data_IF_145850334547
#
_entry.id   IF_145850334547
#
_cell.length_a   1.000
_cell.length_b   1.000
_cell.length_c   1.000
_cell.angle_alpha   90.00
_cell.angle_beta   90.00
_cell.angle_gamma   90.00
#
_symmetry.space_group_name_H-M   'P 1'
#
loop_
_entity.id
_entity.type
_entity.pdbx_description
1 polymer ?
#
# COMPACT_ATOMS: atom_id res chain seq x y z
N UNK A 1 -15.63 16.35 -15.19
CA UNK A 1 -16.67 15.45 -14.73
C UNK A 1 -17.52 15.88 -13.59
N UNK A 2 -18.60 15.62 -13.09
CA UNK A 2 -19.20 15.80 -11.93
C UNK A 2 -18.79 15.65 -11.08
N UNK A 3 -18.56 16.02 -9.70
CA UNK A 3 -18.38 15.51 -8.27
C UNK A 3 -19.06 14.14 -8.24
N UNK A 4 -18.82 12.94 -8.01
CA UNK A 4 -19.56 11.72 -6.98
C UNK A 4 -20.72 12.12 -6.04
N UNK A 5 -21.64 11.20 -6.12
CA UNK A 5 -22.22 11.27 -4.77
C UNK A 5 -21.40 10.44 -3.92
N UNK A 6 -21.21 11.42 -2.82
CA UNK A 6 -20.52 10.71 -1.31
C UNK A 6 -21.42 10.18 -0.76
N UNK A 7 -21.87 9.05 -0.60
CA UNK A 7 -22.55 7.64 0.68
C UNK A 7 -22.08 7.46 1.84
N UNK A 8 -20.61 6.98 1.29
CA UNK A 8 -19.46 6.90 2.25
C UNK A 8 -18.16 7.44 2.21
N UNK A 9 -18.11 7.83 3.44
CA UNK A 9 -16.45 8.10 4.08
C UNK A 9 -15.18 7.67 3.24
N UNK A 10 -15.04 8.98 2.31
CA UNK A 10 -13.69 9.14 1.12
C UNK A 10 -12.18 8.20 2.29
N UNK A 11 -11.97 8.81 3.67
CA UNK A 11 -10.92 7.98 4.25
C UNK A 11 -11.07 6.37 4.79
N UNK A 12 -12.50 6.19 5.49
CA UNK A 12 -12.74 4.94 6.03
C UNK A 12 -13.95 3.89 5.50
N UNK A 13 -14.69 4.29 4.69
CA UNK A 13 -15.71 3.95 3.57
C UNK A 13 -16.90 3.37 4.77
N UNK A 14 -16.69 4.53 5.79
CA UNK A 14 -17.86 4.57 6.62
C UNK A 14 -19.31 4.91 6.21
N UNK A 15 -20.03 4.48 6.38
CA UNK A 15 -21.71 4.70 5.57
C UNK A 15 -22.10 6.20 6.06
N UNK A 16 -23.07 6.88 5.46
CA UNK A 16 -23.97 7.96 6.46
C UNK A 16 -23.01 9.19 5.95
N UNK A 17 -21.63 9.45 5.24
CA UNK A 17 -20.85 10.34 5.09
C UNK A 17 -21.13 10.68 3.90
N UNK A 18 -20.88 12.01 3.29
CA UNK A 18 -21.31 12.99 2.61
C UNK A 18 -19.83 13.41 2.06
N UNK A 19 -19.01 13.56 3.36
CA UNK A 19 -17.82 13.93 3.27
C UNK A 19 -16.85 13.27 4.14
N UNK A 20 -15.36 13.17 4.64
CA UNK A 20 -14.36 12.79 5.43
C UNK A 20 -15.48 12.45 6.83
N UNK A 21 -15.21 11.58 7.73
CA UNK A 21 -15.83 11.23 8.83
C UNK A 21 -14.93 11.86 9.78
N UNK A 22 -15.35 12.06 10.98
CA UNK A 22 -14.04 12.73 12.34
C UNK A 22 -13.40 11.96 12.25
N UNK A 23 -13.23 10.21 12.15
CA UNK A 23 -12.65 9.71 12.62
C UNK A 23 -11.20 9.41 10.85
N UNK A 24 -11.53 9.94 9.94
CA UNK A 24 -10.81 9.76 9.12
C UNK A 24 -9.84 11.28 9.53
N UNK A 25 -10.58 12.44 9.50
CA UNK A 25 -10.28 13.54 9.81
C UNK A 25 -8.73 13.68 10.85
N UNK A 26 -9.05 13.04 11.98
CA UNK A 26 -8.16 12.94 13.13
C UNK A 26 -7.07 11.89 12.52
N UNK A 27 -6.85 10.82 11.91
CA UNK A 27 -5.97 10.18 11.57
C UNK A 27 -5.33 10.66 10.59
N UNK A 28 -5.69 10.88 9.08
CA UNK A 28 -5.21 11.45 8.34
C UNK A 28 -4.78 12.57 8.33
N UNK A 29 -5.52 14.02 8.66
CA UNK A 29 -5.39 15.36 8.97
C UNK A 29 -5.12 15.97 10.19
N UNK A 30 -4.86 15.29 11.27
CA UNK A 30 -4.33 15.49 12.35
C UNK A 30 -5.33 16.63 13.09
N UNK A 31 -7.32 15.98 12.72
CA UNK A 31 -8.18 16.71 13.48
C UNK A 31 -8.19 18.03 12.62
N UNK A 32 -7.55 18.27 11.60
CA UNK A 32 -7.89 19.64 10.67
C UNK A 32 -9.17 19.06 9.98
N UNK A 33 -9.97 20.33 9.43
CA UNK A 33 -11.49 20.46 8.74
C UNK A 33 -11.19 20.31 7.55
N UNK A 34 -10.09 19.13 6.74
CA UNK A 34 -9.87 18.70 5.55
C UNK A 34 -10.80 18.70 4.67
N UNK A 35 -10.96 19.59 3.49
CA UNK A 35 -12.47 18.97 2.25
C UNK A 35 -12.11 17.67 1.37
N UNK A 36 -12.85 17.11 1.49
CA UNK A 36 -12.24 15.79 -0.07
C UNK A 36 -12.34 16.15 -1.84
N UNK A 37 -12.21 17.30 -1.13
CA UNK A 37 -12.44 18.09 -3.00
C UNK A 37 -10.69 19.32 -2.38
N UNK A 38 -10.22 19.10 -3.64
CA UNK A 38 -8.54 19.90 -4.10
C UNK A 38 -9.55 21.22 -4.60
N UNK A 39 -9.03 22.52 -4.41
CA UNK A 39 -9.28 23.75 -4.73
C UNK A 39 -8.90 23.60 -6.04
N UNK A 40 -8.04 22.67 -7.03
CA UNK A 40 -7.38 22.95 -8.24
C UNK A 40 -8.14 21.42 -8.86
N UNK A 41 -7.77 21.73 -10.34
CA UNK A 41 -8.47 20.88 -11.23
C UNK A 41 -6.72 19.43 -11.52
N UNK A 42 -7.05 18.22 -11.75
CA UNK A 42 -6.21 16.85 -11.94
C UNK A 42 -5.27 17.94 -13.14
N UNK A 43 -3.90 17.10 -12.99
CA UNK A 43 -3.00 17.59 -13.72
C UNK A 43 -3.62 16.84 -15.46
N UNK A 44 -2.94 17.64 -16.06
CA UNK A 44 -3.55 17.51 -17.69
C UNK A 44 -4.26 17.89 -18.11
N UNK A 45 -5.57 18.66 -17.26
CA UNK A 45 -6.75 19.34 -17.74
C UNK A 45 -6.65 20.21 -18.78
N UNK A 46 -5.66 21.03 -18.46
CA UNK A 46 -5.21 22.61 -19.10
C UNK A 46 -3.47 23.11 -18.75
N UNK A 47 -3.60 23.91 -19.87
CA UNK A 47 -2.20 24.23 -19.57
C UNK A 47 -1.92 25.01 -18.25
N UNK A 48 -2.68 25.74 -17.77
CA UNK A 48 -2.55 26.46 -16.14
C UNK A 48 -2.29 25.50 -15.49
N UNK A 49 -3.19 24.35 -14.92
CA UNK A 49 -2.94 23.17 -14.25
C UNK A 49 -1.68 22.48 -14.54
N UNK A 50 -1.53 22.02 -15.64
CA UNK A 50 0.00 21.61 -16.52
C UNK A 50 1.31 22.57 -15.78
N UNK A 51 1.28 23.96 -15.61
CA UNK A 51 2.06 23.92 -15.36
C UNK A 51 2.24 24.37 -13.78
N UNK A 52 1.07 24.25 -13.01
CA UNK A 52 1.13 24.22 -11.63
C UNK A 52 1.90 22.53 -10.93
N UNK A 53 1.62 21.18 -12.14
CA UNK A 53 2.30 20.43 -11.47
C UNK A 53 3.21 20.45 -11.95
N UNK A 54 4.36 21.03 -13.47
CA UNK A 54 5.07 21.17 -13.73
C UNK A 54 6.36 21.30 -13.03
N UNK A 55 6.43 22.01 -11.79
CA UNK A 55 7.58 22.38 -11.07
C UNK A 55 7.60 21.34 -10.81
N UNK A 56 6.37 20.67 -10.04
CA UNK A 56 6.30 19.39 -8.83
C UNK A 56 6.88 18.34 -9.19
N UNK A 57 6.66 17.83 -10.66
CA UNK A 57 7.19 16.94 -11.52
C UNK A 57 8.42 16.79 -11.35
N UNK A 58 9.44 17.61 -11.89
CA UNK A 58 10.36 18.01 -11.78
C UNK A 58 11.83 17.67 -10.34
N UNK A 59 10.84 17.39 -9.50
CA UNK A 59 11.07 17.34 -7.65
C UNK A 59 11.40 15.44 -7.15
N UNK A 60 10.51 14.91 -8.51
CA UNK A 60 10.16 13.66 -7.85
C UNK A 60 10.85 12.52 -8.37
N UNK A 61 11.86 11.78 -7.42
CA UNK A 61 12.86 10.84 -7.55
C UNK A 61 12.26 10.03 -8.86
N UNK A 62 13.10 9.48 -10.06
CA UNK A 62 12.90 8.83 -10.90
C UNK A 62 12.38 7.37 -11.01
N UNK A 63 11.51 7.07 -10.03
CA UNK A 63 10.97 5.44 -10.11
C UNK A 63 9.42 5.46 -10.61
N UNK A 64 9.14 5.46 -11.94
CA UNK A 64 8.50 4.70 -12.60
C UNK A 64 6.80 5.18 -12.58
N UNK A 65 6.25 4.25 -13.06
CA UNK A 65 4.53 4.32 -13.35
C UNK A 65 3.55 5.26 -13.10
N UNK A 66 3.91 5.66 -11.48
CA UNK A 66 2.78 6.55 -11.07
C UNK A 66 3.17 8.14 -10.79
N UNK A 67 2.86 9.00 -10.96
CA UNK A 67 3.45 10.31 -10.61
C UNK A 67 2.81 10.42 -9.28
N UNK A 68 3.67 10.46 -8.46
CA UNK A 68 3.70 11.25 -6.55
C UNK A 68 3.91 12.55 -6.60
N UNK A 69 2.76 13.12 -6.18
CA UNK A 69 3.15 14.86 -5.37
C UNK A 69 3.09 15.18 -4.29
N UNK A 70 3.87 15.50 -3.60
CA UNK A 70 4.49 16.11 -2.56
C UNK A 70 3.22 17.45 -1.81
N UNK A 71 2.36 16.92 -0.97
CA UNK A 71 1.68 17.98 -0.53
C UNK A 71 1.91 18.26 0.78
N UNK A 72 1.23 19.74 1.35
CA UNK A 72 1.21 20.33 2.34
C UNK A 72 0.10 20.60 3.19
N UNK A 73 -0.68 20.26 4.12
CA UNK A 73 -1.69 20.89 4.60
C UNK A 73 -1.50 22.30 5.20
N UNK A 74 -1.91 23.13 4.88
CA UNK A 74 -1.99 24.55 5.62
C UNK A 74 -3.53 25.42 5.90
N UNK A 75 -3.55 25.40 7.08
CA UNK A 75 -4.89 25.91 7.48
C UNK A 75 -5.92 25.41 6.97
N UNK A 76 -5.85 24.30 7.45
CA UNK A 76 -7.34 23.57 6.80
C UNK A 76 -7.58 22.90 5.03
N UNK A 77 -6.04 23.44 4.28
CA UNK A 77 -6.33 23.39 2.96
C UNK A 77 -4.75 22.19 2.05
N UNK A 78 -5.34 21.91 1.44
CA UNK A 78 -3.72 20.77 0.86
C UNK A 78 -3.57 21.40 -0.37
N UNK A 79 -1.84 22.00 -0.39
CA UNK A 79 -1.57 22.71 -1.67
C UNK A 79 -0.40 21.92 -1.58
N UNK A 80 0.02 21.96 -3.17
CA UNK A 80 1.40 21.28 -3.37
C UNK A 80 2.51 22.30 -2.94
N UNK A 81 3.76 21.81 -2.91
CA UNK A 81 4.83 22.15 -2.30
C UNK A 81 5.40 23.19 -3.25
N UNK A 82 5.98 24.03 -2.19
CA UNK A 82 7.02 25.55 -3.27
C UNK A 82 8.40 24.36 -3.03
N UNK A 83 9.70 25.56 -3.73
CA UNK A 83 11.01 25.03 -3.82
C UNK A 83 11.10 25.24 -2.84
N UNK A 84 12.19 24.34 -1.55
CA UNK A 84 12.46 23.97 -0.40
C UNK A 84 12.08 23.84 0.31
N UNK A 85 10.63 23.48 0.07
CA UNK A 85 9.42 22.51 1.23
C UNK A 85 9.59 21.22 1.33
N UNK A 86 9.12 20.77 2.04
CA UNK A 86 9.25 18.80 2.65
C UNK A 86 7.59 19.02 2.69
N UNK A 87 6.64 18.18 1.81
CA UNK A 87 5.39 17.71 1.75
C UNK A 87 5.43 16.40 3.51
N UNK A 88 3.98 16.80 4.21
CA UNK A 88 3.85 15.95 4.76
C UNK A 88 2.76 15.00 4.40
N UNK A 89 2.30 14.79 3.35
CA UNK A 89 1.89 14.18 2.29
C UNK A 89 2.18 13.74 1.19
N UNK A 90 1.64 12.73 0.65
CA UNK A 90 2.00 12.23 -0.83
C UNK A 90 0.85 12.14 -1.57
N UNK A 91 0.36 12.34 -2.63
CA UNK A 91 -0.87 12.98 -3.43
C UNK A 91 -0.25 11.80 -5.09
N UNK A 92 -1.18 11.26 -5.78
CA UNK A 92 -1.02 10.17 -6.57
C UNK A 92 -2.15 10.10 -6.82
N UNK A 93 -2.41 11.12 -7.84
CA UNK A 93 -3.50 11.02 -9.08
C UNK A 93 -3.53 9.77 -9.72
N UNK A 94 -4.89 9.81 -10.93
CA UNK A 94 -5.07 8.69 -11.74
C UNK A 94 -3.59 8.65 -12.89
N UNK A 95 -2.90 7.41 -13.11
CA UNK A 95 -2.00 6.88 -13.87
C UNK A 95 -2.16 7.29 -15.34
N UNK A 96 -0.87 8.28 -16.26
CA UNK A 96 -1.24 8.72 -17.38
C UNK A 96 -2.03 7.79 -18.31
N UNK A 97 -1.13 6.77 -18.10
CA UNK A 97 -1.78 5.06 -19.03
C UNK A 97 -1.54 3.86 -18.03
N UNK A 98 -2.37 2.88 -18.77
CA UNK A 98 -2.52 1.63 -17.79
C UNK A 98 -3.98 1.21 -18.32
N UNK A 99 -4.21 -0.22 -18.19
CA UNK A 99 -5.49 -0.97 -17.72
C UNK A 99 -6.20 -0.35 -16.50
N UNK A 100 -7.53 0.04 -16.60
CA UNK A 100 -8.11 0.53 -15.70
C UNK A 100 -7.23 1.90 -14.67
N UNK A 101 -6.57 2.38 -15.45
CA UNK A 101 -5.77 3.38 -14.72
C UNK A 101 -6.91 4.07 -13.57
N UNK A 102 -8.15 4.91 -14.01
CA UNK A 102 -8.89 5.47 -13.42
C UNK A 102 -9.64 4.82 -12.21
N UNK A 103 -9.38 3.57 -11.70
CA UNK A 103 -9.56 2.83 -10.96
C UNK A 103 -8.11 2.88 -10.02
N UNK A 104 -7.08 2.89 -10.14
CA UNK A 104 -6.40 2.87 -9.19
C UNK A 104 -6.08 3.72 -8.10
N UNK A 105 -6.03 4.60 -7.91
CA UNK A 105 -6.29 5.67 -6.89
C UNK A 105 -7.99 5.00 -5.53
N UNK A 106 -8.54 4.61 -6.12
CA UNK A 106 -9.89 3.79 -5.48
C UNK A 106 -9.43 2.14 -5.05
N UNK A 107 -8.75 1.66 -5.64
CA UNK A 107 -8.16 0.25 -5.45
C UNK A 107 -7.41 0.34 -4.41
N UNK A 108 -6.11 1.13 -4.69
CA UNK A 108 -5.04 1.28 -3.54
C UNK A 108 -6.07 1.73 -2.07
N UNK A 109 -6.73 2.82 -2.33
CA UNK A 109 -7.49 3.31 -1.05
C UNK A 109 -8.04 1.65 -0.43
N UNK A 110 -8.90 1.24 -1.20
CA UNK A 110 -9.63 0.58 -0.89
C UNK A 110 -9.01 -1.07 -0.16
N UNK A 111 -7.72 -1.31 -0.56
CA UNK A 111 -6.59 -2.78 -0.05
C UNK A 111 -6.11 -1.95 1.12
N UNK A 112 -5.63 -0.76 1.10
CA UNK A 112 -5.51 0.15 2.33
C UNK A 112 -6.32 0.05 3.43
N UNK A 113 -7.24 0.25 3.02
CA UNK A 113 -8.25 0.56 4.42
C UNK A 113 -8.65 -1.35 4.48
N UNK A 114 -8.82 -2.07 4.12
CA UNK A 114 -9.21 -3.84 4.51
C UNK A 114 -7.55 -4.64 5.37
N UNK A 115 -6.54 -4.01 4.76
CA UNK A 115 -5.53 -4.59 5.52
C UNK A 115 -5.67 -3.72 7.22
N UNK A 116 -6.06 -2.60 7.13
CA UNK A 116 -6.81 -2.04 8.34
C UNK A 116 -7.63 -2.06 9.38
N UNK A 117 -8.25 -2.21 8.69
CA UNK A 117 -9.84 -2.70 9.05
C UNK A 117 -9.99 -4.18 9.24
N UNK A 118 -9.77 -4.92 8.35
CA UNK A 118 -9.76 -6.38 8.82
C UNK A 118 -9.26 -7.06 9.25
N UNK A 119 -7.73 -6.27 8.75
CA UNK A 119 -6.73 -7.60 9.73
C UNK A 119 -5.65 -6.74 10.29
N UNK A 120 -5.96 -5.34 10.93
CA UNK A 120 -5.53 -5.04 12.25
C UNK A 120 -3.57 -5.39 11.56
N UNK A 121 -3.58 -4.71 9.85
CA UNK A 121 -2.06 -4.41 9.35
C UNK A 121 -1.96 -3.34 9.79
N UNK A 122 -1.10 -2.47 10.45
CA UNK A 122 -0.69 -1.10 10.73
C UNK A 122 -0.02 -0.20 9.27
N UNK A 123 -1.20 0.48 8.53
CA UNK A 123 -0.36 0.99 7.63
C UNK A 123 -0.12 2.32 7.09
N UNK A 124 0.17 3.32 6.49
CA UNK A 124 0.26 4.73 6.65
C UNK A 124 -1.50 5.19 6.21
N UNK A 125 -1.38 6.10 6.56
CA UNK A 125 -2.07 7.12 7.28
C UNK A 125 -2.88 7.82 5.53
N UNK A 126 -4.09 7.08 4.86
CA UNK A 126 -4.44 7.56 3.72
C UNK A 126 -6.34 7.89 3.79
N UNK A 127 -6.94 8.39 2.53
CA UNK A 127 -7.91 8.62 2.03
C UNK A 127 -7.91 8.78 0.65
N UNK A 128 -8.98 8.48 -0.03
CA UNK A 128 -9.55 8.98 -1.48
C UNK A 128 -9.75 10.05 -1.25
N UNK A 129 -9.38 11.22 -2.40
CA UNK A 129 -9.22 12.65 -2.40
C UNK A 129 -9.96 12.83 -3.65
N UNK A 130 -10.45 13.89 -3.79
CA UNK A 130 -11.07 14.50 -5.93
C UNK A 130 -10.41 15.84 -6.18
N UNK A 131 -10.29 16.07 -7.44
CA UNK A 131 -9.79 17.36 -7.71
C UNK A 131 -11.35 17.55 -7.89
N UNK A 132 -10.96 19.23 -7.83
CA UNK A 132 -12.12 20.25 -8.70
C UNK A 132 -12.87 19.25 -9.67
N UNK A 133 -12.28 19.43 -10.80
CA UNK A 133 -13.06 17.94 -11.84
C UNK A 133 -13.63 17.05 -11.64
N UNK A 134 -13.83 16.57 -10.20
CA UNK A 134 -13.83 15.34 -9.82
C UNK A 134 -13.74 14.00 -10.35
N UNK A 135 -11.96 14.32 -10.51
CA UNK A 135 -10.71 13.04 -10.84
C UNK A 135 -10.45 12.94 -9.39
N UNK A 136 -10.65 11.17 -9.39
CA UNK A 136 -10.34 11.21 -8.20
C UNK A 136 -8.51 10.92 -7.57
N UNK A 137 -8.18 10.92 -6.66
CA UNK A 137 -6.68 10.60 -6.09
C UNK A 137 -6.48 10.10 -5.04
N UNK A 138 -5.56 9.21 -5.26
CA UNK A 138 -5.25 8.45 -3.24
C UNK A 138 -4.01 9.37 -3.09
N UNK A 139 -4.69 9.81 -1.82
CA UNK A 139 -4.00 10.77 -0.89
C UNK A 139 -3.18 9.84 0.54
N UNK A 140 -1.50 10.41 0.87
CA UNK A 140 -1.05 9.17 2.22
C UNK A 140 -0.70 9.96 2.49
N UNK A 141 -0.61 10.32 3.97
CA UNK A 141 0.12 10.99 5.27
C UNK A 141 1.55 9.95 5.23
N UNK A 142 2.49 10.93 5.23
CA UNK A 142 3.80 10.67 5.41
C UNK A 142 4.29 9.92 6.97
N UNK A 143 4.33 8.70 6.85
CA UNK A 143 5.01 8.49 8.11
C UNK A 143 6.74 8.98 9.29
N UNK A 144 7.58 8.85 7.62
CA UNK A 144 8.81 9.50 8.20
C UNK A 144 8.88 10.98 8.22
N UNK A 145 7.76 11.91 8.83
CA UNK A 145 7.66 12.96 8.76
C UNK A 145 6.97 13.31 10.22
N UNK A 146 8.08 13.62 11.19
CA UNK A 146 7.63 14.27 12.50
C UNK A 146 6.82 16.01 12.49
N UNK A 147 6.19 15.60 13.84
CA UNK A 147 5.37 17.22 14.28
C UNK A 147 6.08 18.09 13.75
N UNK A 148 7.41 18.04 13.98
CA UNK A 148 8.29 19.70 13.73
C UNK A 148 8.93 19.84 11.86
N UNK A 149 8.27 18.96 11.46
CA UNK A 149 8.87 18.61 10.18
C UNK A 149 10.29 18.36 9.42
N UNK A 150 10.71 17.82 10.40
CA UNK A 150 12.04 16.39 10.20
C UNK A 150 11.53 15.24 9.98
N UNK A 151 12.16 15.11 9.30
CA UNK A 151 12.21 13.02 9.45
C UNK A 151 12.91 12.25 9.84
N UNK A 152 12.10 10.92 10.57
CA UNK A 152 12.80 9.97 10.89
C UNK A 152 13.58 9.47 9.86
N UNK A 153 14.89 8.95 10.04
CA UNK A 153 15.68 7.73 8.92
C UNK A 153 14.84 6.60 8.56
N UNK A 154 14.55 6.50 7.39
CA UNK A 154 13.73 5.09 6.64
C UNK A 154 14.73 4.61 5.72
N UNK A 155 14.70 3.31 5.65
CA UNK A 155 15.44 2.77 4.63
C UNK A 155 14.37 1.50 3.92
N UNK A 156 14.44 1.92 2.42
CA UNK A 156 13.60 0.40 1.87
C UNK A 156 14.32 -0.56 2.16
N UNK A 157 14.39 -2.20 1.54
CA UNK A 157 15.19 -3.45 1.32
C UNK A 157 15.57 -3.13 0.38
N UNK A 158 15.64 -2.63 -0.88
CA UNK A 158 16.24 -3.04 -2.05
C UNK A 158 17.23 -1.96 -1.09
N UNK A 159 17.31 -1.05 -1.20
CA UNK A 159 18.81 0.35 -0.35
C UNK A 159 19.18 -0.63 0.25
N UNK A 160 18.96 -0.81 1.60
CA UNK A 160 19.21 -2.58 2.40
C UNK A 160 20.13 -3.76 2.16
N UNK A 161 19.72 -4.37 0.90
CA UNK A 161 20.10 -4.88 0.28
C UNK A 161 21.04 -4.92 -0.81
N UNK A 162 21.44 -3.54 -0.76
CA UNK A 162 22.45 -3.26 -1.68
C UNK A 162 22.32 -2.82 -2.90
N UNK A 163 21.08 -2.78 -3.60
CA UNK A 163 20.16 -3.21 -4.54
C UNK A 163 20.12 -1.44 -5.57
N UNK A 164 20.52 -1.24 -6.53
CA UNK A 164 20.38 0.31 -7.25
C UNK A 164 20.34 -0.40 -8.70
N UNK A 165 19.50 0.85 -9.56
CA UNK A 165 19.65 0.20 -10.91
C UNK A 165 20.80 0.23 -11.60
N UNK A 166 22.44 0.76 -10.86
CA UNK A 166 23.32 0.79 -11.54
C UNK A 166 24.42 -0.52 -11.22
N UNK A 167 23.96 -1.30 -10.29
CA UNK A 167 23.87 -2.38 -9.26
C UNK A 167 23.59 -4.03 -10.08
N UNK A 168 22.68 -3.53 -10.38
CA UNK A 168 21.58 -5.09 -10.82
C UNK A 168 20.50 -4.63 -11.62
N UNK A 169 20.78 -2.99 -12.66
CA UNK A 169 20.01 -3.18 -13.92
C UNK A 169 18.10 -2.57 -13.09
N UNK A 170 17.40 -2.13 -14.55
CA UNK A 170 16.17 -1.03 -14.15
C UNK A 170 15.27 -2.07 -13.45
N UNK A 171 15.57 -3.53 -13.51
CA UNK A 171 14.45 -4.74 -12.63
C UNK A 171 15.01 -4.69 -11.45
N UNK A 172 16.16 -4.60 -11.20
CA UNK A 172 16.47 -4.47 -9.54
C UNK A 172 15.70 -4.55 -8.19
N UNK A 173 14.85 -4.01 -8.28
CA UNK A 173 13.43 -3.92 -7.59
C UNK A 173 12.46 -5.18 -7.01
N UNK A 174 12.92 -6.13 -7.81
CA UNK A 174 11.51 -7.45 -8.70
C UNK A 174 12.81 -8.76 -8.20
N UNK A 175 14.38 -8.51 -8.22
CA UNK A 175 15.25 -9.76 -8.23
C UNK A 175 15.13 -10.45 -6.64
N UNK A 176 15.17 -11.88 -6.94
CA UNK A 176 15.00 -12.61 -5.10
C UNK A 176 13.73 -12.90 -4.88
N UNK A 177 14.00 -13.38 -3.64
CA UNK A 177 12.41 -13.81 -2.85
C UNK A 177 12.35 -13.21 -1.58
N UNK A 178 11.01 -13.53 -0.90
CA UNK A 178 10.83 -12.94 0.29
C UNK A 178 11.77 -13.39 1.25
N UNK A 179 12.11 -14.24 1.00
CA UNK A 179 12.87 -15.20 2.57
C UNK A 179 14.23 -13.78 2.43
N UNK A 180 14.63 -13.42 1.85
CA UNK A 180 15.58 -12.33 1.98
C UNK A 180 14.70 -11.12 2.91
N UNK A 181 14.08 -10.59 2.64
CA UNK A 181 13.34 -9.90 3.51
C UNK A 181 13.54 -10.32 5.27
N UNK A 182 12.93 -11.61 5.72
CA UNK A 182 13.27 -11.79 6.64
C UNK A 182 15.24 -11.70 7.19
N UNK A 183 15.57 -12.20 6.20
CA UNK A 183 16.61 -12.44 6.57
C UNK A 183 17.46 -11.04 7.01
N UNK A 184 17.58 -10.00 5.82
CA UNK A 184 17.62 -8.71 6.00
C UNK A 184 17.00 -7.88 7.21
N UNK A 185 15.56 -8.14 7.83
CA UNK A 185 15.24 -7.84 8.93
C UNK A 185 16.38 -8.73 9.94
N UNK A 186 16.66 -10.09 10.05
CA UNK A 186 17.66 -10.52 10.96
C UNK A 186 18.40 -9.82 11.27
N UNK A 187 19.54 -8.93 10.42
CA UNK A 187 20.34 -8.73 10.32
C UNK A 187 20.38 -6.64 10.99
N UNK A 188 19.15 -6.27 10.52
CA UNK A 188 19.23 -5.14 10.65
C UNK A 188 18.28 -4.62 12.06
N UNK A 189 17.40 -5.41 12.49
CA UNK A 189 16.56 -5.09 13.14
C UNK A 189 16.63 -6.19 14.68
N UNK A 190 17.52 -5.25 16.00
CA UNK A 190 16.98 -6.11 17.06
C UNK A 190 16.04 -6.66 17.76
N UNK A 191 14.93 -5.63 17.33
CA UNK A 191 13.68 -6.38 18.20
C UNK A 191 13.12 -7.30 16.67
N UNK A 192 13.88 -8.00 15.83
CA UNK A 192 13.64 -8.97 15.18
C UNK A 192 12.09 -10.12 15.34
N UNK A 193 12.11 -10.68 16.37
CA UNK A 193 11.66 -11.90 17.00
C UNK A 193 9.93 -10.83 16.88
N UNK A 194 9.67 -9.59 17.57
CA UNK A 194 8.41 -9.16 17.30
C UNK A 194 8.35 -8.83 16.27
N UNK A 195 9.04 -8.27 15.17
CA UNK A 195 8.04 -7.87 13.87
C UNK A 195 8.29 -8.61 12.73
N UNK A 196 9.35 -9.87 12.71
CA UNK A 196 8.76 -10.85 12.08
C UNK A 196 7.40 -11.51 11.87
N UNK A 197 6.56 -12.09 13.05
CA UNK A 197 5.50 -12.01 12.68
C UNK A 197 4.28 -10.86 12.35
N UNK A 198 4.83 -9.45 12.00
CA UNK A 198 4.12 -8.75 11.24
C UNK A 198 4.28 -8.61 9.56
N UNK A 199 5.91 -8.85 9.46
CA UNK A 199 5.68 -9.34 8.16
C UNK A 199 5.70 -10.06 7.50
N UNK A 200 5.71 -11.21 7.94
CA UNK A 200 4.69 -12.81 7.78
C UNK A 200 3.27 -12.60 7.47
N UNK A 201 2.57 -11.71 8.23
CA UNK A 201 1.10 -11.11 8.03
C UNK A 201 1.35 -10.06 6.98
N UNK A 202 1.77 -9.76 6.49
CA UNK A 202 1.72 -8.82 5.33
C UNK A 202 1.95 -9.15 4.01
N UNK A 203 3.16 -10.20 4.26
CA UNK A 203 3.34 -11.06 3.09
C UNK A 203 1.74 -11.98 2.48
N UNK A 204 1.10 -12.63 3.39
CA UNK A 204 0.55 -13.23 3.17
C UNK A 204 -0.40 -12.47 3.01
N UNK A 205 -1.36 -11.28 3.64
CA UNK A 205 -1.78 -10.17 2.90
C UNK A 205 -1.83 -9.68 1.86
N UNK A 206 -0.15 -9.75 1.06
CA UNK A 206 0.29 -9.35 -0.36
C UNK A 206 -0.55 -10.64 -1.23
N UNK A 207 -0.09 -11.86 -0.84
CA UNK A 207 -0.78 -12.64 -1.84
C UNK A 207 -2.35 -12.95 -1.65
N UNK A 208 -2.95 -12.67 -0.77
CA UNK A 208 -4.14 -13.05 -0.73
C UNK A 208 -5.14 -11.92 -1.62
N UNK A 209 -4.83 -10.30 -1.46
CA UNK A 209 -4.97 -9.60 -2.05
C UNK A 209 -4.35 -9.43 -3.66
N UNK A 210 -3.91 -10.24 -4.22
CA UNK A 210 -2.84 -10.18 -5.71
C UNK A 210 -1.98 -8.86 -5.47
N UNK A 211 -1.57 -8.68 -4.33
CA UNK A 211 -0.41 -7.52 -4.60
C UNK A 211 0.43 -7.95 -5.33
N UNK A 212 0.80 -7.94 -7.02
CA UNK A 212 1.76 -8.02 -7.59
C UNK A 212 2.63 -7.34 -7.63
N UNK A 213 3.28 -6.59 -7.25
CA UNK A 213 3.60 -5.33 -7.05
C UNK A 213 4.53 -4.96 -5.95
N UNK A 214 4.96 -5.92 -5.54
CA UNK A 214 5.18 -5.85 -3.59
C UNK A 214 6.40 -6.21 -3.85
N UNK A 215 7.11 -5.71 -4.26
CA UNK A 215 8.77 -5.63 -4.66
C UNK A 215 9.52 -4.82 -3.17
N UNK A 216 10.60 -5.14 -3.10
CA UNK A 216 11.74 -4.71 -2.25
C UNK A 216 11.81 -3.66 -2.07
N UNK A 217 11.56 -1.98 -2.51
CA UNK A 217 10.90 -0.73 -2.44
C UNK A 217 9.52 -0.46 -1.17
N UNK A 218 8.83 -1.29 -1.64
CA UNK A 218 7.19 -1.42 -0.86
C UNK A 218 7.35 -1.90 0.75
N UNK A 219 9.14 -2.21 1.19
CA UNK A 219 9.21 -2.04 2.49
C UNK A 219 10.20 -1.61 3.01
N UNK A 220 9.90 -0.97 4.40
CA UNK A 220 11.22 -0.18 5.25
C UNK A 220 10.96 -0.67 6.54
N UNK A 221 12.12 0.05 6.66
CA UNK A 221 12.65 -0.06 8.48
C UNK A 221 12.24 1.53 8.59
N UNK A 222 12.00 1.81 9.65
CA UNK A 222 11.74 3.08 9.95
C UNK A 222 12.18 3.63 11.65
N UNK A 223 12.60 4.40 11.92
CA UNK A 223 13.73 4.87 13.20
C UNK A 223 12.47 5.14 13.99
N UNK A 224 12.46 4.58 15.00
CA UNK A 224 11.80 4.65 16.12
C UNK A 224 12.19 6.64 16.83
N UNK A 225 11.25 6.94 18.05
CA UNK A 225 12.23 7.90 18.92
C UNK A 225 13.28 7.30 20.00
N UNK A 226 13.61 6.19 19.71
CA UNK A 226 14.52 5.30 20.82
C UNK A 226 15.66 5.19 20.23
N UNK A 227 15.76 5.61 19.25
CA UNK A 227 16.96 5.54 17.85
C UNK A 227 17.35 4.10 17.27
N UNK A 228 16.28 3.14 17.61
CA UNK A 228 16.04 2.10 17.21
C UNK A 228 15.63 2.00 15.90
N UNK A 229 15.16 0.45 15.02
CA UNK A 229 14.77 0.42 14.10
C UNK A 229 13.63 -0.25 14.11
N UNK A 230 12.36 -0.34 13.53
CA UNK A 230 11.22 -1.28 13.36
C UNK A 230 10.94 -1.55 12.16
N UNK A 231 9.85 -2.32 11.65
CA UNK A 231 9.11 -2.12 10.14
C UNK A 231 8.17 -1.27 9.95
N UNK A 232 8.16 -0.67 9.49
CA UNK A 232 7.57 0.59 9.00
C UNK A 232 6.30 0.11 9.01
N UNK A 233 4.73 1.04 8.72
CA UNK A 233 3.59 0.77 8.51
C UNK A 233 3.59 0.72 7.15
N UNK A 234 2.74 -0.45 6.54
CA UNK A 234 2.38 -0.74 5.27
C UNK A 234 1.93 0.20 4.50
N UNK A 235 2.39 0.62 3.11
CA UNK A 235 2.16 1.22 2.01
C UNK A 235 2.24 0.58 0.51
N UNK A 236 1.65 1.49 -0.18
CA UNK A 236 1.48 1.03 -1.83
C UNK A 236 0.71 -0.36 -2.05
N UNK A 237 -0.61 -0.88 -1.58
CA UNK A 237 -1.20 -1.77 -0.78
C UNK A 237 -2.05 -1.70 -1.69
N UNK A 238 -2.13 -2.19 -3.03
CA UNK A 238 -2.98 -2.32 -4.32
C UNK A 238 -3.09 -3.86 -4.86
N UNK A 239 -4.35 -4.14 -5.32
CA UNK A 239 -4.85 -5.43 -6.13
C UNK A 239 -3.99 -4.98 -7.67
N UNK A 240 -3.07 -5.63 -7.70
CA UNK A 240 -2.64 -5.33 -9.17
C UNK A 240 -3.06 -6.21 -9.98
N UNK A 241 -3.96 -7.59 -10.15
CA UNK A 241 -4.27 -8.12 -11.37
C UNK A 241 -5.71 -7.11 -12.05
N UNK A 242 -5.95 -6.17 -11.00
CA UNK A 242 -6.95 -5.26 -12.10
C UNK A 242 -5.98 -4.45 -13.19
N UNK A 243 -4.95 -4.23 -12.98
CA UNK A 243 -4.35 -3.22 -13.77
C UNK A 243 -3.10 -3.97 -14.66
N UNK A 244 -2.90 -4.92 -14.20
CA UNK A 244 -1.68 -6.13 -14.92
C UNK A 244 -2.11 -7.42 -14.96
N UNK A 245 -1.34 -8.01 -15.83
CA UNK A 245 -1.17 -9.42 -15.61
C UNK A 245 -0.88 -10.42 -14.23
N UNK A 246 -1.40 -11.15 -13.64
CA UNK A 246 -1.46 -11.46 -12.37
C UNK A 246 -0.02 -12.51 -12.60
N UNK A 247 0.85 -12.01 -11.35
CA UNK A 247 1.76 -13.32 -10.75
C UNK A 247 1.24 -13.34 -9.28
N UNK A 248 1.75 -14.74 -9.09
CA UNK A 248 1.37 -14.99 -7.86
C UNK A 248 2.04 -14.15 -6.75
N UNK A 249 3.53 -13.41 -7.39
CA UNK A 249 4.24 -12.87 -6.35
C UNK A 249 5.12 -11.74 -7.05
N UNK A 250 5.02 -10.55 -6.95
CA UNK A 250 6.41 -9.45 -7.62
C UNK A 250 7.63 -9.84 -7.96
N UNK A 251 7.97 -10.65 -6.56
CA UNK A 251 9.68 -10.61 -6.78
C UNK A 251 9.71 -12.12 -7.75
N UNK A 252 10.81 -12.05 -8.53
CA UNK A 252 11.30 -13.16 -9.87
C UNK A 252 11.01 -14.90 -9.57
N UNK A 253 11.93 -15.05 -7.90
CA UNK A 253 11.79 -15.96 -7.11
C UNK A 253 10.34 -16.38 -6.75
N UNK A 254 9.76 -15.72 -6.01
CA UNK A 254 8.63 -16.04 -5.32
C UNK A 254 8.90 -15.97 -3.80
N UNK A 255 8.39 -16.74 -2.75
CA UNK A 255 8.35 -16.76 -1.50
C UNK A 255 10.02 -17.09 -0.89
N UNK A 256 10.61 -18.13 -1.47
CA UNK A 256 11.73 -18.88 -1.30
C UNK A 256 12.12 -18.91 -2.53
N UNK A 257 13.84 -19.50 -2.86
CA UNK A 257 14.48 -19.69 -3.66
C UNK A 257 14.23 -21.03 -3.96
N UNK A 258 14.32 -20.81 -6.06
CA UNK A 258 13.43 -21.66 -6.67
C UNK A 258 14.22 -23.27 -5.81
N UNK A 259 15.27 -23.27 -5.80
CA UNK A 259 15.42 -25.10 -5.13
C UNK A 259 14.36 -25.36 -3.49
N UNK A 260 13.99 -24.49 -3.16
CA UNK A 260 12.86 -24.41 -1.93
C UNK A 260 12.03 -24.23 -2.47
N UNK A 261 11.14 -23.92 -3.49
CA UNK A 261 9.51 -23.27 -3.69
C UNK A 261 9.01 -24.50 -4.84
N UNK A 262 9.03 -25.51 -3.06
CA UNK A 262 8.16 -26.54 -3.82
C UNK A 262 6.87 -26.86 -3.13
N UNK A 263 6.03 -27.46 -3.91
CA UNK A 263 4.88 -27.99 -2.92
C UNK A 263 3.77 -26.11 -3.57
N UNK A 264 2.73 -26.65 -2.37
CA UNK A 264 1.36 -25.31 -2.80
C UNK A 264 1.93 -24.10 -2.14
N UNK A 265 1.25 -23.53 -2.43
CA UNK A 265 1.64 -21.66 -2.09
C UNK A 265 1.81 -21.48 -0.28
N UNK A 266 0.80 -22.21 0.31
CA UNK A 266 0.58 -22.89 1.39
C UNK A 266 1.61 -23.27 2.40
N UNK A 267 2.21 -24.48 1.92
CA UNK A 267 3.43 -25.26 2.71
C UNK A 267 4.81 -23.80 2.26
N UNK A 268 4.61 -23.49 1.00
CA UNK A 268 5.53 -22.64 1.27
C UNK A 268 5.40 -21.13 2.17
N UNK A 269 4.48 -21.07 2.57
CA UNK A 269 4.28 -19.99 3.64
C UNK A 269 4.50 -20.58 4.86
N UNK A 270 4.46 -22.04 5.41
CA UNK A 270 4.67 -22.62 6.18
C UNK A 270 6.51 -22.58 6.46
N UNK A 271 6.77 -23.23 5.27
CA UNK A 271 8.62 -22.89 5.12
C UNK A 271 9.54 -21.73 5.72
N UNK A 272 8.59 -20.74 4.93
CA UNK A 272 8.89 -18.94 5.05
C UNK A 272 8.94 -18.68 6.49
N UNK A 273 7.60 -19.04 6.86
CA UNK A 273 7.73 -18.91 8.57
C UNK A 273 8.41 -19.54 9.72
N UNK A 274 8.85 -21.05 9.00
CA UNK A 274 9.80 -21.38 9.89
C UNK A 274 11.20 -20.85 9.77
N UNK A 275 11.43 -20.39 8.64
CA UNK A 275 13.09 -19.62 8.55
C UNK A 275 12.73 -18.11 9.43
N UNK A 276 11.42 -17.58 8.82
CA UNK A 276 11.18 -16.35 10.06
C UNK A 276 11.54 -16.84 11.27
N UNK A 277 11.09 -18.45 12.19
CA UNK A 277 11.72 -18.41 13.63
C UNK A 277 10.29 -18.50 14.03
N UNK A 278 9.21 -18.34 13.37
CA UNK A 278 7.72 -18.31 14.03
C UNK A 278 7.20 -19.77 14.36
N UNK A 279 6.72 -19.94 15.33
CA UNK A 279 6.30 -21.34 15.86
C UNK A 279 4.62 -21.34 15.16
N UNK A 280 4.81 -22.66 15.20
CA UNK A 280 3.09 -23.04 14.03
C UNK A 280 2.03 -22.64 14.82
N UNK A 281 1.96 -22.59 16.33
CA UNK A 281 0.77 -21.41 16.44
C UNK A 281 0.46 -20.08 15.98
N UNK A 282 1.99 -19.41 15.78
CA UNK A 282 1.61 -18.04 15.40
C UNK A 282 1.48 -18.24 13.88
N UNK A 283 1.60 -18.87 13.01
CA UNK A 283 1.34 -19.04 11.46
C UNK A 283 -0.43 -19.23 11.40
N UNK A 284 -0.50 -20.85 12.06
CA UNK A 284 -1.61 -20.73 11.92
C UNK A 284 -3.08 -19.57 12.69
N UNK A 285 -2.61 -18.99 13.45
CA UNK A 285 -3.41 -17.58 14.35
C UNK A 285 -3.57 -16.79 13.15
N UNK A 286 -2.09 -16.89 12.24
CA UNK A 286 -1.65 -15.50 11.47
C UNK A 286 -3.07 -16.19 10.06
N UNK A 287 -2.69 -17.39 9.92
CA UNK A 287 -3.52 -17.71 8.48
C UNK A 287 -4.95 -17.86 8.90
N UNK A 288 -5.34 -18.42 10.11
CA UNK A 288 -6.84 -18.06 10.31
C UNK A 288 -7.22 -17.00 10.69
N UNK A 289 -6.90 -16.00 10.90
CA UNK A 289 -6.57 -14.10 10.95
C UNK A 289 -6.73 -14.11 9.55
N UNK A 290 -6.44 -14.06 8.96
CA UNK A 290 -6.30 -13.64 7.24
C UNK A 290 -7.34 -14.10 6.60
N UNK A 291 -7.30 -15.52 6.82
CA UNK A 291 -8.41 -16.40 5.85
C UNK A 291 -9.76 -16.09 6.64
N UNK A 292 -10.44 -15.69 7.56
CA UNK A 292 -11.81 -15.49 8.30
C UNK A 292 -12.70 -14.41 8.17
N UNK A 293 -11.69 -12.64 7.41
CA UNK A 293 -12.32 -12.10 7.12
C UNK A 293 -13.59 -11.47 6.11
N UNK A 294 -13.88 -12.59 5.39
CA UNK A 294 -14.43 -12.57 3.71
C UNK A 294 -15.86 -11.44 4.21
N UNK A 295 -16.79 -11.40 5.42
CA UNK A 295 -17.84 -10.56 5.68
C UNK A 295 -17.47 -8.90 5.25
N UNK A 296 -16.66 -9.05 6.18
CA UNK A 296 -15.81 -7.65 6.44
C UNK A 296 -15.49 -7.26 5.36
N UNK A 297 -14.26 -7.68 4.07
CA UNK A 297 -13.48 -7.55 3.07
C UNK A 297 -15.13 -7.50 1.94
N UNK A 298 -16.24 -8.02 2.12
CA UNK A 298 -17.40 -7.72 1.30
C UNK A 298 -17.81 -6.19 1.52
N UNK A 299 -17.83 -6.29 2.72
CA UNK A 299 -18.86 -4.72 3.12
C UNK A 299 -17.80 -3.33 2.58
N UNK A 300 -16.70 -3.42 3.13
CA UNK A 300 -15.42 -2.70 2.57
C UNK A 300 -15.57 -2.24 0.62
N UNK A 301 -15.72 -3.79 0.38
CA UNK A 301 -15.65 -3.36 -0.98
C UNK A 301 -16.97 -3.37 -1.68
N UNK A 302 -18.28 -2.97 -1.37
CA UNK A 302 -19.47 -2.78 -1.62
C UNK A 302 -19.34 -1.24 -1.31
N UNK A 303 -18.52 -0.97 0.16
CA UNK A 303 -18.45 0.72 0.08
C UNK A 303 -17.37 1.52 -0.45
N UNK A 304 -16.28 0.80 -0.96
CA UNK A 304 -15.65 1.11 -2.19
C UNK A 304 -15.70 2.15 -3.28
N UNK A 305 -15.35 3.31 -3.98
CA UNK A 305 -15.33 4.15 -4.86
C UNK A 305 -15.09 3.49 -6.23
N UNK A 306 -14.70 1.88 -5.90
CA UNK A 306 -14.54 0.92 -7.13
C UNK A 306 -15.68 1.03 -8.29
N UNK A 307 -15.48 0.62 -9.73
CA UNK A 307 -16.93 0.66 -10.55
C UNK A 307 -17.32 -1.05 -10.08
N UNK A 308 -18.65 -1.11 -10.26
CA UNK A 308 -19.29 -2.55 -10.22
C UNK A 308 -18.61 -3.53 -10.86
N UNK A 309 -17.97 -3.50 -12.11
CA UNK A 309 -17.89 -4.52 -12.59
C UNK A 309 -16.09 -4.71 -12.15
N UNK A 310 -15.51 -3.42 -11.58
CA UNK A 310 -14.02 -3.70 -10.90
C UNK A 310 -14.03 -4.55 -9.62
N UNK A 311 -15.31 -4.00 -8.90
CA UNK A 311 -15.81 -4.85 -7.61
C UNK A 311 -15.94 -6.41 -7.19
N UNK A 312 -16.57 -6.66 -8.63
CA UNK A 312 -16.82 -7.92 -9.11
C UNK A 312 -15.41 -8.86 -9.44
N UNK A 313 -14.45 -7.94 -10.44
CA UNK A 313 -13.03 -8.81 -10.71
C UNK A 313 -12.10 -8.63 -9.26
N UNK A 314 -12.15 -7.44 -8.25
CA UNK A 314 -11.08 -7.38 -6.82
C UNK A 314 -11.98 -8.73 -6.12
N UNK A 315 -13.50 -9.20 -6.33
CA UNK A 315 -13.89 -10.06 -5.19
C UNK A 315 -13.37 -11.40 -5.66
N UNK A 316 -13.78 -11.63 -7.20
CA UNK A 316 -13.24 -12.96 -7.83
C UNK A 316 -11.48 -13.30 -7.78
N UNK A 317 -10.88 -12.33 -7.54
CA UNK A 317 -9.12 -12.32 -7.61
C UNK A 317 -8.66 -12.54 -6.11
N UNK A 318 -9.41 -12.24 -4.80
CA UNK A 318 -9.44 -12.48 -3.67
C UNK A 318 -10.10 -13.39 -3.22
N UNK A 319 -11.29 -14.56 -3.64
CA UNK A 319 -11.92 -15.25 -3.41
C UNK A 319 -10.80 -16.46 -4.29
N UNK A 320 -10.37 -16.24 -5.52
CA UNK A 320 -9.49 -17.58 -5.83
C UNK A 320 -8.07 -17.31 -5.18
N UNK A 321 -7.42 -16.46 -4.54
CA UNK A 321 -6.42 -16.65 -3.88
C UNK A 321 -6.99 -17.30 -1.90
N UNK A 322 -8.12 -16.86 -1.64
CA UNK A 322 -8.38 -17.42 -0.42
C UNK A 322 -8.80 -18.94 -0.53
N UNK A 323 -9.19 -19.76 -1.57
CA UNK A 323 -9.30 -21.10 -1.68
C UNK A 323 -7.65 -21.69 -2.13
N UNK A 324 -6.04 -21.34 -2.65
CA UNK A 324 -5.26 -21.58 -2.48
C UNK A 324 -4.84 -21.67 -0.87
N UNK A 325 -4.96 -20.51 0.06
CA UNK A 325 -4.77 -20.74 1.06
C UNK A 325 -5.32 -21.52 1.90
N UNK A 326 -6.72 -21.90 1.63
CA UNK A 326 -7.63 -22.54 3.02
C UNK A 326 -7.60 -24.43 2.04
N UNK A 327 -7.29 -24.52 0.90
CA UNK A 327 -7.34 -25.64 0.76
C UNK A 327 -6.10 -26.65 1.93
N UNK A 328 -6.38 -27.02 2.25
CA UNK A 328 -5.98 -28.60 3.06
C UNK A 328 -5.67 -29.57 1.96
N UNK A 329 -5.09 -29.71 0.92
CA UNK A 329 -4.55 -31.21 0.33
C UNK A 329 -4.60 -32.14 1.34
N UNK A 330 -5.48 -33.05 1.17
CA UNK A 330 -5.43 -34.27 1.58
C UNK A 330 -4.20 -35.02 0.75
N UNK A 331 -2.99 -34.88 1.04
CA UNK A 331 -2.08 -35.99 0.33
C UNK A 331 -2.11 -37.00 1.06
N UNK A 332 -2.74 -38.09 1.16
CA UNK A 332 -2.22 -39.13 1.46
C UNK A 332 -1.43 -39.92 0.96
#
# INVERSE_FOLDING_TARGET
MSLPEIKYCPGTLAEGHSTYSRTCLNRVFNGHSVQHVLPYDSPATNQETDDLFAENRKRISISGVQEKFSVLLEKNKLRLINEGEHGAYILKPIPGAGKNADQMPANEHLTMQIARQVYSIETAENALIFFKNGTPAYITKRFDVKEDGSKWAQDDFASLAGRTPQTHGEHYKYQGNYLELIELMKVHLPAYKLEAPKLFKLLVFNYLFSNGDAHFKNFSLLETPMGDYRLSPAYDLLNSRIHIEDKDFALDDGLLPRSQAKGTVLQQFYLLAQHAGLSEKQVDDILKGITSGQNKVASLLGASFLSEKIKLNYWQAYQTRLKKLTQIHNAI
#
